data_IF_880775996020
#
_entry.id   IF_880775996020
#
_cell.length_a   1.000
_cell.length_b   1.000
_cell.length_c   1.000
_cell.angle_alpha   90.00
_cell.angle_beta   90.00
_cell.angle_gamma   90.00
#
_symmetry.space_group_name_H-M   'P 1'
#
loop_
_entity.id
_entity.type
_entity.pdbx_description
1 polymer ?
2 non-polymer ?
3 water ?
#
# COMPACT_ATOMS: atom_id res chain seq x y z
N UNK A 1 -10.16 -10.98 -4.97
CA UNK A 1 -10.72 -11.63 -6.19
C UNK A 1 -11.24 -10.59 -7.20
N UNK A 2 -10.61 -9.41 -7.18
CA UNK A 2 -10.65 -8.44 -8.29
C UNK A 2 -9.23 -8.37 -8.85
N UNK A 3 -8.28 -8.08 -7.96
CA UNK A 3 -6.86 -8.12 -8.25
C UNK A 3 -6.46 -9.57 -8.48
N UNK A 4 -5.78 -9.82 -9.59
CA UNK A 4 -5.29 -11.15 -9.92
C UNK A 4 -3.80 -11.12 -10.31
N UNK A 5 -3.10 -10.06 -9.92
CA UNK A 5 -1.64 -10.12 -10.00
C UNK A 5 -1.11 -10.27 -8.58
N UNK A 6 -0.34 -11.32 -8.36
CA UNK A 6 0.42 -11.46 -7.13
C UNK A 6 1.83 -11.82 -7.50
N UNK A 7 2.73 -11.64 -6.54
CA UNK A 7 4.11 -11.92 -6.81
C UNK A 7 4.44 -13.34 -6.41
N UNK A 8 4.99 -14.07 -7.37
CA UNK A 8 5.47 -15.42 -7.16
C UNK A 8 6.82 -15.33 -6.47
N UNK A 9 7.00 -16.16 -5.45
CA UNK A 9 8.29 -16.33 -4.79
C UNK A 9 8.54 -15.32 -3.70
N UNK A 10 7.46 -14.71 -3.21
CA UNK A 10 7.59 -13.61 -2.27
C UNK A 10 8.27 -14.05 -1.00
N UNK A 11 9.37 -13.39 -0.67
CA UNK A 11 9.98 -13.59 0.61
C UNK A 11 9.70 -12.39 1.51
N UNK A 12 8.65 -12.52 2.33
CA UNK A 12 8.15 -11.45 3.18
C UNK A 12 9.19 -10.78 4.08
N UNK A 13 10.24 -11.52 4.44
CA UNK A 13 11.24 -11.03 5.38
C UNK A 13 12.06 -9.89 4.80
N UNK A 14 12.17 -9.90 3.48
CA UNK A 14 13.00 -8.99 2.72
C UNK A 14 12.28 -7.68 2.31
N UNK A 15 10.98 -7.58 2.58
CA UNK A 15 10.28 -6.28 2.49
C UNK A 15 10.43 -5.46 3.78
N UNK A 16 11.15 -6.00 4.76
CA UNK A 16 11.33 -5.29 6.01
C UNK A 16 11.92 -3.90 5.77
N UNK A 17 11.53 -2.95 6.63
CA UNK A 17 12.21 -1.66 6.69
C UNK A 17 11.47 -0.44 6.16
N UNK A 18 12.24 0.58 5.78
CA UNK A 18 11.73 1.89 5.31
C UNK A 18 11.05 1.80 3.93
N UNK A 19 9.80 2.26 3.85
CA UNK A 19 9.12 2.52 2.58
C UNK A 19 8.52 3.91 2.39
N UNK A 20 8.39 4.32 1.15
CA UNK A 20 7.73 5.60 0.82
C UNK A 20 6.53 5.32 -0.08
N UNK A 21 5.36 5.78 0.31
CA UNK A 21 4.19 5.78 -0.58
C UNK A 21 4.26 6.84 -1.70
N UNK A 22 4.94 6.48 -2.79
CA UNK A 22 5.15 7.39 -3.90
C UNK A 22 3.89 7.74 -4.74
N UNK A 23 3.01 6.76 -4.93
CA UNK A 23 1.74 6.93 -5.63
C UNK A 23 0.68 6.02 -5.02
N UNK A 24 -0.57 6.45 -5.11
CA UNK A 24 -1.73 5.64 -4.71
C UNK A 24 -2.86 5.74 -5.74
N UNK A 25 -3.68 4.70 -5.81
CA UNK A 25 -4.91 4.75 -6.58
C UNK A 25 -6.02 3.97 -5.92
N UNK A 26 -7.25 4.36 -6.21
CA UNK A 26 -8.41 3.76 -5.59
C UNK A 26 -9.58 3.71 -6.58
N UNK A 27 -10.51 2.80 -6.29
CA UNK A 27 -11.61 2.50 -7.18
C UNK A 27 -12.70 3.58 -7.11
N UNK A 28 -12.78 4.29 -5.99
CA UNK A 28 -13.69 5.40 -5.81
C UNK A 28 -12.92 6.61 -5.33
N UNK A 29 -13.32 7.77 -5.85
CA UNK A 29 -12.66 9.03 -5.59
C UNK A 29 -12.57 9.31 -4.09
N UNK A 30 -13.68 9.08 -3.39
CA UNK A 30 -13.78 9.41 -1.97
C UNK A 30 -12.90 8.53 -1.07
N UNK A 31 -12.36 7.45 -1.61
CA UNK A 31 -11.40 6.63 -0.84
C UNK A 31 -10.08 7.37 -0.61
N UNK A 32 -9.81 8.40 -1.42
CA UNK A 32 -8.53 9.14 -1.36
C UNK A 32 -8.63 10.67 -1.53
N UNK A 33 -9.81 11.20 -1.88
CA UNK A 33 -9.89 12.62 -2.32
C UNK A 33 -9.34 13.65 -1.30
N UNK A 34 -9.98 13.73 -0.14
CA UNK A 34 -9.54 14.58 0.98
C UNK A 34 -8.32 14.05 1.75
N UNK A 35 -7.72 14.91 2.59
CA UNK A 35 -6.57 14.54 3.44
C UNK A 35 -6.91 13.50 4.50
N UNK A 36 -8.16 13.47 4.93
CA UNK A 36 -8.65 12.44 5.86
C UNK A 36 -9.56 11.36 5.22
N UNK A 37 -9.51 11.24 3.90
CA UNK A 37 -10.11 10.10 3.19
C UNK A 37 -9.68 8.77 3.82
N UNK A 38 -10.60 7.80 3.91
CA UNK A 38 -10.34 6.54 4.62
C UNK A 38 -9.06 5.81 4.20
N UNK A 39 -8.69 5.86 2.92
CA UNK A 39 -7.51 5.10 2.47
C UNK A 39 -6.29 5.92 2.10
N UNK A 40 -6.34 7.21 2.39
CA UNK A 40 -5.17 8.07 2.26
C UNK A 40 -4.21 7.73 3.42
N UNK A 41 -3.37 6.72 3.23
CA UNK A 41 -2.46 6.28 4.27
C UNK A 41 -1.07 6.24 3.66
N UNK A 42 -0.11 6.72 4.44
CA UNK A 42 1.25 6.89 4.01
C UNK A 42 2.02 5.85 4.77
N UNK A 43 2.75 5.00 4.06
CA UNK A 43 3.46 3.92 4.71
C UNK A 43 4.80 4.45 5.21
N UNK A 44 5.18 4.02 6.41
CA UNK A 44 6.44 4.42 7.03
C UNK A 44 7.45 3.25 7.05
N UNK A 45 7.02 2.10 7.56
CA UNK A 45 7.93 0.98 7.69
C UNK A 45 7.17 -0.34 7.69
N UNK A 46 7.75 -1.36 7.08
CA UNK A 46 7.18 -2.70 7.20
C UNK A 46 8.04 -3.60 8.11
N UNK A 47 7.36 -4.24 9.06
CA UNK A 47 7.97 -5.16 10.02
C UNK A 47 7.28 -6.52 9.98
N UNK A 48 7.81 -7.44 9.19
CA UNK A 48 7.36 -8.82 9.23
C UNK A 48 7.72 -9.53 10.57
N UNK A 49 6.78 -10.25 11.17
CA UNK A 49 7.11 -11.00 12.39
C UNK A 49 7.84 -12.30 12.02
N UNK A 50 8.56 -12.93 12.99
CA UNK A 50 9.23 -14.21 12.63
C UNK A 50 8.24 -15.29 12.13
N UNK A 51 7.06 -15.32 12.74
CA UNK A 51 5.94 -16.18 12.31
C UNK A 51 5.29 -15.81 10.95
N UNK A 52 5.73 -14.73 10.30
CA UNK A 52 5.26 -14.39 8.95
C UNK A 52 4.04 -13.49 8.82
N UNK A 53 3.54 -12.95 9.94
CA UNK A 53 2.57 -11.83 9.92
C UNK A 53 3.27 -10.53 9.52
N UNK A 54 2.51 -9.50 9.18
CA UNK A 54 3.13 -8.27 8.74
C UNK A 54 2.62 -7.12 9.57
N UNK A 55 3.53 -6.53 10.34
CA UNK A 55 3.25 -5.30 11.05
C UNK A 55 3.46 -4.13 10.10
N UNK A 56 2.52 -3.20 10.11
CA UNK A 56 2.66 -2.03 9.25
C UNK A 56 2.58 -0.77 10.10
N UNK A 57 3.63 0.04 10.02
CA UNK A 57 3.59 1.39 10.58
C UNK A 57 3.25 2.38 9.46
N UNK A 58 2.34 3.30 9.75
CA UNK A 58 2.04 4.36 8.79
C UNK A 58 1.53 5.62 9.46
N UNK A 59 1.15 6.59 8.64
CA UNK A 59 0.54 7.83 9.10
C UNK A 59 -0.78 8.05 8.39
N UNK A 60 -1.73 8.66 9.09
CA UNK A 60 -3.00 9.08 8.53
C UNK A 60 -3.38 10.47 9.06
N UNK A 61 -4.11 11.24 8.26
CA UNK A 61 -4.72 12.50 8.71
C UNK A 61 -6.09 12.13 9.24
N UNK A 62 -6.34 12.39 10.52
CA UNK A 62 -7.57 11.90 11.16
C UNK A 62 -8.40 12.96 11.86
N UNK A 63 -7.78 13.60 12.84
CA UNK A 63 -8.48 14.42 13.80
C UNK A 63 -8.12 15.88 13.55
N UNK A 64 -7.87 16.19 12.29
CA UNK A 64 -7.26 17.46 11.90
C UNK A 64 -5.75 17.43 12.06
N UNK A 65 -5.18 16.25 12.30
CA UNK A 65 -3.72 16.12 12.44
C UNK A 65 -3.13 14.83 11.86
N UNK A 66 -1.82 14.87 11.59
CA UNK A 66 -1.10 13.69 11.14
C UNK A 66 -0.81 12.78 12.33
N UNK A 67 -1.45 11.61 12.32
CA UNK A 67 -1.38 10.65 13.40
C UNK A 67 -0.64 9.39 13.01
N UNK A 68 0.12 8.83 13.95
CA UNK A 68 0.74 7.53 13.76
C UNK A 68 -0.29 6.44 13.83
N UNK A 69 -0.06 5.37 13.07
CA UNK A 69 -0.84 4.13 13.23
C UNK A 69 -0.03 2.84 13.10
N UNK A 70 -0.46 1.81 13.82
CA UNK A 70 0.13 0.49 13.64
C UNK A 70 -0.95 -0.49 13.24
N UNK A 71 -0.71 -1.23 12.17
CA UNK A 71 -1.59 -2.31 11.71
C UNK A 71 -0.78 -3.59 11.68
N UNK A 72 -1.45 -4.71 11.95
CA UNK A 72 -0.90 -6.04 11.70
C UNK A 72 -1.73 -6.77 10.64
N UNK A 73 -1.05 -7.25 9.62
CA UNK A 73 -1.70 -8.03 8.57
C UNK A 73 -1.28 -9.49 8.78
N UNK A 74 -2.24 -10.37 9.02
CA UNK A 74 -1.90 -11.77 9.31
C UNK A 74 -1.70 -12.58 8.03
N UNK A 75 -0.71 -13.47 8.05
CA UNK A 75 -0.41 -14.34 6.91
C UNK A 75 -1.58 -15.23 6.54
N UNK A 76 -1.67 -15.57 5.26
CA UNK A 76 -2.58 -16.64 4.79
C UNK A 76 -1.73 -17.80 4.21
N UNK A 77 -2.41 -18.77 3.58
CA UNK A 77 -1.74 -19.90 2.92
C UNK A 77 -1.07 -19.42 1.66
N UNK A 78 -1.54 -18.28 1.14
CA UNK A 78 -0.88 -17.64 0.00
C UNK A 78 0.12 -16.60 0.56
N UNK A 79 1.42 -16.78 0.25
CA UNK A 79 2.50 -15.89 0.68
C UNK A 79 2.29 -14.42 0.26
N UNK A 80 1.73 -14.15 -0.92
CA UNK A 80 1.57 -12.76 -1.36
C UNK A 80 0.27 -12.14 -0.85
N UNK A 81 -0.45 -12.89 -0.03
CA UNK A 81 -1.75 -12.45 0.39
C UNK A 81 -1.80 -12.41 1.90
N UNK A 82 -2.30 -11.30 2.44
CA UNK A 82 -2.40 -11.11 3.88
C UNK A 82 -3.80 -10.63 4.19
N UNK A 83 -4.14 -10.61 5.49
CA UNK A 83 -5.48 -10.35 6.01
C UNK A 83 -5.42 -9.40 7.21
N UNK A 84 -6.23 -8.35 7.16
CA UNK A 84 -6.31 -7.36 8.23
C UNK A 84 -7.63 -7.56 8.99
N UNK A 85 -7.53 -7.69 10.32
CA UNK A 85 -8.74 -7.84 11.14
C UNK A 85 -9.44 -6.50 11.31
N UNK A 86 -10.45 -6.31 10.46
CA UNK A 86 -11.34 -5.18 10.56
C UNK A 86 -12.73 -5.75 10.84
N UNK A 87 -13.70 -4.85 11.03
CA UNK A 87 -15.12 -5.20 11.07
C UNK A 87 -15.46 -6.23 9.97
N UNK A 88 -15.30 -5.81 8.71
CA UNK A 88 -15.38 -6.70 7.55
C UNK A 88 -13.99 -7.01 7.00
N UNK A 89 -13.81 -8.24 6.52
CA UNK A 89 -12.46 -8.74 6.22
C UNK A 89 -11.82 -8.08 5.00
N UNK A 90 -10.54 -7.76 5.13
CA UNK A 90 -9.83 -6.94 4.17
C UNK A 90 -8.50 -7.57 3.73
N UNK A 91 -8.46 -8.05 2.49
CA UNK A 91 -7.25 -8.66 1.92
C UNK A 91 -6.22 -7.66 1.42
N UNK A 92 -4.96 -7.93 1.75
CA UNK A 92 -3.81 -7.18 1.25
C UNK A 92 -3.02 -8.08 0.31
N UNK A 93 -2.67 -7.58 -0.87
CA UNK A 93 -1.94 -8.40 -1.83
C UNK A 93 -0.66 -7.74 -2.26
N UNK A 94 0.42 -8.51 -2.29
CA UNK A 94 1.67 -8.00 -2.86
C UNK A 94 1.74 -8.38 -4.32
N UNK A 95 1.70 -7.39 -5.21
CA UNK A 95 1.61 -7.68 -6.63
C UNK A 95 2.95 -7.98 -7.23
N UNK A 96 3.94 -7.23 -6.74
CA UNK A 96 5.28 -7.20 -7.32
C UNK A 96 6.19 -6.37 -6.41
N UNK A 97 7.44 -6.82 -6.26
CA UNK A 97 8.51 -6.11 -5.51
C UNK A 97 9.85 -6.67 -5.95
N UNK A 98 10.85 -5.80 -6.01
CA UNK A 98 12.23 -6.20 -6.22
C UNK A 98 13.04 -6.01 -4.93
N UNK A 99 12.33 -5.82 -3.81
CA UNK A 99 12.86 -5.72 -2.44
C UNK A 99 13.72 -4.48 -2.14
N UNK A 100 14.57 -4.13 -3.09
CA UNK A 100 15.60 -3.14 -2.87
C UNK A 100 15.22 -1.74 -3.39
N UNK A 101 14.19 -1.64 -4.27
CA UNK A 101 13.75 -0.36 -4.88
C UNK A 101 12.25 -0.06 -4.74
N UNK A 102 11.38 -0.97 -5.21
CA UNK A 102 9.94 -0.74 -5.19
C UNK A 102 9.08 -1.92 -4.67
N UNK A 103 7.84 -1.63 -4.31
CA UNK A 103 6.87 -2.66 -3.97
C UNK A 103 5.47 -2.17 -4.34
N UNK A 104 4.71 -3.01 -5.03
CA UNK A 104 3.31 -2.70 -5.40
C UNK A 104 2.37 -3.58 -4.60
N UNK A 105 1.44 -2.97 -3.88
CA UNK A 105 0.43 -3.75 -3.18
C UNK A 105 -0.94 -3.09 -3.37
N UNK A 106 -1.99 -3.89 -3.16
CA UNK A 106 -3.36 -3.42 -3.18
C UNK A 106 -4.04 -3.88 -1.92
N UNK A 107 -5.05 -3.16 -1.48
CA UNK A 107 -5.91 -3.67 -0.44
C UNK A 107 -7.29 -3.66 -1.00
N UNK A 108 -8.04 -4.72 -0.72
CA UNK A 108 -9.44 -4.83 -1.15
C UNK A 108 -10.31 -5.53 -0.12
N UNK A 109 -11.63 -5.34 -0.20
CA UNK A 109 -12.60 -6.07 0.63
C UNK A 109 -13.42 -7.08 -0.18
N UNK A 110 -13.77 -8.21 0.46
CA UNK A 110 -14.67 -9.22 -0.13
C UNK A 110 -16.09 -8.64 -0.25
N UNK A 111 -16.49 -8.29 -1.48
CA UNK A 111 -17.79 -7.64 -1.77
C UNK A 111 -18.13 -6.46 -0.85
N UNK A 115 -15.19 -5.10 -4.37
CA UNK A 115 -15.46 -3.94 -5.23
C UNK A 115 -14.99 -2.58 -4.65
N UNK A 116 -14.34 -2.64 -3.49
CA UNK A 116 -13.57 -1.51 -2.94
C UNK A 116 -12.08 -1.86 -2.94
N UNK A 117 -11.27 -0.99 -3.52
CA UNK A 117 -9.89 -1.29 -3.82
C UNK A 117 -9.00 -0.04 -3.85
N UNK A 118 -7.81 -0.20 -3.26
CA UNK A 118 -6.74 0.81 -3.29
C UNK A 118 -5.41 0.12 -3.45
N UNK A 119 -4.54 0.72 -4.25
CA UNK A 119 -3.19 0.23 -4.50
C UNK A 119 -2.16 1.35 -4.36
N UNK A 120 -0.95 0.97 -3.96
CA UNK A 120 0.10 1.97 -3.83
C UNK A 120 1.36 1.48 -4.49
N UNK A 121 2.16 2.43 -4.97
CA UNK A 121 3.55 2.17 -5.36
C UNK A 121 4.45 2.64 -4.21
N UNK A 122 5.00 1.67 -3.46
CA UNK A 122 5.94 1.92 -2.39
C UNK A 122 7.32 1.94 -2.99
N UNK A 123 8.12 2.95 -2.63
CA UNK A 123 9.55 2.98 -3.01
C UNK A 123 10.47 3.12 -1.78
N UNK A 124 11.73 2.74 -1.94
CA UNK A 124 12.65 2.75 -0.79
C UNK A 124 13.14 4.14 -0.38
N UNK A 125 13.14 5.09 -1.30
CA UNK A 125 13.77 6.38 -1.07
C UNK A 125 12.92 7.52 -1.63
N UNK A 126 13.14 8.76 -1.13
CA UNK A 126 12.33 9.91 -1.54
C UNK A 126 12.63 10.45 -2.96
N UNK A 127 12.67 9.56 -3.95
CA UNK A 127 12.93 9.89 -5.34
C UNK A 127 11.78 9.42 -6.23
N UNK A 128 11.59 10.11 -7.35
CA UNK A 128 10.59 9.72 -8.33
C UNK A 128 11.19 8.60 -9.20
N UNK A 129 10.76 7.38 -8.93
CA UNK A 129 11.23 6.24 -9.71
C UNK A 129 10.27 6.01 -10.87
N UNK A 130 10.64 6.52 -12.04
CA UNK A 130 9.82 6.41 -13.25
C UNK A 130 9.33 4.99 -13.57
N UNK A 131 10.23 4.02 -13.53
CA UNK A 131 9.87 2.66 -13.92
C UNK A 131 9.07 1.95 -12.83
N UNK A 132 9.23 2.36 -11.58
CA UNK A 132 8.38 1.77 -10.56
C UNK A 132 6.94 2.24 -10.85
N UNK A 133 6.80 3.52 -11.22
CA UNK A 133 5.49 4.10 -11.57
C UNK A 133 4.94 3.50 -12.86
N UNK A 134 5.82 3.19 -13.79
CA UNK A 134 5.45 2.41 -14.97
C UNK A 134 4.86 1.07 -14.61
N UNK A 135 5.58 0.28 -13.80
CA UNK A 135 5.06 -0.99 -13.31
C UNK A 135 3.72 -0.87 -12.60
N UNK A 136 3.56 0.20 -11.83
CA UNK A 136 2.33 0.48 -11.11
C UNK A 136 1.19 0.77 -12.10
N UNK A 137 1.46 1.66 -13.06
CA UNK A 137 0.47 1.99 -14.08
C UNK A 137 0.09 0.77 -14.94
N UNK A 138 1.05 -0.07 -15.29
CA UNK A 138 0.73 -1.32 -15.97
C UNK A 138 -0.17 -2.20 -15.13
N UNK A 139 0.09 -2.26 -13.82
CA UNK A 139 -0.66 -3.18 -12.95
C UNK A 139 -2.08 -2.67 -12.79
N UNK A 140 -2.21 -1.35 -12.83
CA UNK A 140 -3.50 -0.70 -12.61
C UNK A 140 -4.44 -0.75 -13.83
N UNK A 141 -3.89 -0.74 -15.04
CA UNK A 141 -4.68 -0.56 -16.26
C UNK A 141 -5.87 -1.54 -16.34
N UNK A 142 -5.64 -2.78 -15.88
CA UNK A 142 -6.69 -3.78 -15.69
C UNK A 142 -7.80 -3.25 -14.79
N UNK A 143 -7.44 -2.97 -13.54
CA UNK A 143 -8.36 -2.56 -12.45
C UNK A 143 -9.18 -1.34 -12.77
N UNK A 144 -10.35 -1.21 -12.12
CA UNK A 144 -11.14 -0.01 -12.40
C UNK A 144 -10.86 1.09 -11.37
N UNK A 145 -9.79 1.86 -11.57
CA UNK A 145 -9.44 2.97 -10.69
C UNK A 145 -10.05 4.29 -11.18
N UNK A 146 -10.34 5.21 -10.27
CA UNK A 146 -11.00 6.46 -10.63
C UNK A 146 -10.33 7.67 -9.98
N UNK A 147 -9.34 7.40 -9.13
CA UNK A 147 -8.48 8.47 -8.59
C UNK A 147 -7.05 7.93 -8.52
N UNK A 148 -6.10 8.77 -8.90
CA UNK A 148 -4.69 8.46 -8.78
C UNK A 148 -3.99 9.69 -8.21
N UNK A 149 -3.11 9.44 -7.24
CA UNK A 149 -2.30 10.49 -6.60
C UNK A 149 -0.83 10.13 -6.70
N UNK A 150 -0.01 11.17 -6.86
CA UNK A 150 1.47 11.06 -6.94
C UNK A 150 2.08 12.13 -6.05
N UNK A 151 3.19 11.83 -5.38
CA UNK A 151 3.84 12.80 -4.50
C UNK A 151 5.23 13.13 -4.97
N UNK A 152 5.67 14.36 -4.72
CA UNK A 152 7.02 14.75 -5.15
C UNK A 152 7.99 14.54 -3.97
N UNK A 153 9.33 14.57 -4.22
CA UNK A 153 10.31 14.30 -3.16
C UNK A 153 10.21 15.18 -1.91
N UNK A 154 9.79 16.43 -2.07
CA UNK A 154 9.58 17.32 -0.94
C UNK A 154 8.49 16.75 -0.03
N UNK A 155 7.32 16.46 -0.58
CA UNK A 155 6.19 16.00 0.20
C UNK A 155 6.50 14.65 0.86
N UNK A 156 7.34 13.85 0.22
CA UNK A 156 7.65 12.50 0.68
C UNK A 156 8.45 12.56 1.99
N UNK A 157 9.19 13.65 2.18
CA UNK A 157 9.97 13.87 3.39
C UNK A 157 9.19 14.53 4.51
N UNK A 158 7.90 14.77 4.27
CA UNK A 158 6.98 15.42 5.21
C UNK A 158 6.01 14.41 5.76
N UNK A 159 5.60 14.62 7.02
CA UNK A 159 4.59 13.77 7.67
C UNK A 159 3.22 13.99 7.00
N UNK A 160 2.56 12.90 6.61
CA UNK A 160 1.32 12.95 5.86
C UNK A 160 1.48 13.69 4.52
N UNK A 161 2.73 13.74 4.04
CA UNK A 161 3.06 14.24 2.71
C UNK A 161 2.50 15.65 2.45
N UNK A 162 2.46 16.49 3.48
CA UNK A 162 1.93 17.85 3.30
C UNK A 162 2.83 18.70 2.40
X LIG B 1 -5.64 -0.99 5.73
X LIG B 1 -4.72 -0.21 5.61
X LIG B 1 -4.81 1.07 5.91
X LIG B 1 -6.10 1.69 5.88
X LIG B 1 -6.80 1.47 7.22
X LIG B 1 -6.47 2.55 8.15
X LIG B 1 -6.76 2.14 9.52
X LIG B 1 -7.24 3.74 7.81
X LIG B 1 -3.37 -0.63 5.11
X LIG B 1 -3.13 -1.97 4.79
X LIG B 1 -1.88 -2.38 4.33
X LIG B 1 -0.85 -1.44 4.19
X LIG B 1 -1.08 -0.11 4.51
X LIG B 1 -2.33 0.30 4.98
X LIG B 1 0.37 -1.80 3.76
X LIG B 1 0.50 -3.03 3.02
X LIG B 1 1.90 -3.29 2.51
X LIG B 1 2.12 -4.80 2.55
X LIG B 1 3.19 -5.29 1.60
#
# INVERSE_FOLDING_TARGET
LIVTQTMKGLDIQKVAGTWYSLAMAASDISLLDAQSAPLRVYVEELKPTPEGDLEILLQKWENGECAQKKIIAEKTKIPAVFKIDALNENKVLVLDTDYKKYLLFCMENSAEPEQSLACQCLVRTPEVDDEALEKFDKALKALPMHIRLSFNPTQLEEQCHI
TE4 O2 C7 O1 C8 C9 N1 C14 C15 C4 C5 C6 C1 C2 C3 N2 C10 C11 C12 C13
#
